data_IF_058913080982
#
_entry.id   IF_058913080982
#
_cell.length_a   1.000
_cell.length_b   1.000
_cell.length_c   1.000
_cell.angle_alpha   90.00
_cell.angle_beta   90.00
_cell.angle_gamma   90.00
#
_symmetry.space_group_name_H-M   'P 1'
#
loop_
_entity.id
_entity.type
_entity.pdbx_description
1 polymer ?
#
# COMPACT_ATOMS: atom_id res chain seq x y z
N UNK A 1 -19.99 -6.79 1.27
CA UNK A 1 -19.18 -6.42 1.50
C UNK A 1 -18.14 -7.69 1.56
N UNK A 2 -16.81 -7.22 1.16
CA UNK A 2 -15.44 -8.01 0.95
C UNK A 2 -15.55 -9.34 1.98
N UNK A 3 -15.69 -9.58 3.10
CA UNK A 3 -15.55 -10.59 4.04
C UNK A 3 -14.51 -10.47 4.77
N UNK A 4 -13.41 -9.53 4.58
CA UNK A 4 -12.71 -9.04 5.69
C UNK A 4 -12.75 -8.62 6.78
N UNK A 5 -11.50 -8.96 7.85
CA UNK A 5 -11.29 -8.35 9.18
C UNK A 5 -10.51 -7.08 8.69
N UNK A 6 -10.80 -5.92 9.25
CA UNK A 6 -10.54 -4.90 9.41
C UNK A 6 -9.69 -4.81 10.80
N UNK A 7 -8.08 -3.98 10.78
CA UNK A 7 -7.72 -3.47 11.69
C UNK A 7 -7.84 -2.20 11.13
N UNK A 8 -8.13 -1.11 11.95
CA UNK A 8 -8.09 0.68 11.43
C UNK A 8 -6.97 0.82 12.45
N UNK A 9 -6.03 1.59 12.16
CA UNK A 9 -4.84 2.06 12.91
C UNK A 9 -4.68 3.75 11.87
N UNK A 10 -6.09 4.04 11.60
CA UNK A 10 -5.93 5.69 11.27
C UNK A 10 -6.77 6.69 12.56
N UNK A 11 -6.72 7.76 11.65
CA UNK A 11 -7.08 8.74 12.94
C UNK A 11 -8.86 8.71 13.04
N UNK A 12 -8.98 8.75 14.41
CA UNK A 12 -10.33 8.71 15.01
C UNK A 12 -11.08 10.50 14.89
N UNK A 13 -10.67 10.90 14.68
CA UNK A 13 -10.76 12.76 14.83
C UNK A 13 -11.01 13.61 13.46
N UNK A 14 -11.04 14.90 13.01
CA UNK A 14 -10.77 15.28 12.44
C UNK A 14 -9.88 16.77 12.71
N UNK A 15 -8.77 15.66 13.77
CA UNK A 15 -8.18 17.14 13.95
C UNK A 15 -6.81 17.18 12.77
N UNK A 16 -6.07 18.21 12.37
CA UNK A 16 -4.55 17.46 11.77
C UNK A 16 -3.98 16.57 12.69
N UNK A 17 -3.66 15.93 11.74
CA UNK A 17 -2.58 14.98 12.10
C UNK A 17 -1.55 14.76 10.56
N UNK A 18 -0.28 13.69 11.19
CA UNK A 18 0.82 13.97 10.14
C UNK A 18 0.38 12.84 9.42
N UNK A 19 0.43 12.75 8.23
CA UNK A 19 0.33 11.00 7.56
C UNK A 19 1.88 10.42 7.65
N UNK A 20 2.92 10.74 8.17
CA UNK A 20 3.64 9.17 8.59
C UNK A 20 3.67 8.71 9.63
N UNK A 21 3.17 9.33 10.38
CA UNK A 21 3.00 8.30 11.70
C UNK A 21 1.67 7.70 11.79
N UNK A 22 1.01 7.62 10.75
CA UNK A 22 -0.08 6.27 10.19
C UNK A 22 0.70 5.88 8.80
N UNK A 23 1.63 6.47 7.89
CA UNK A 23 1.97 5.24 7.30
C UNK A 23 3.13 4.11 8.10
N UNK A 24 3.49 4.76 9.07
CA UNK A 24 4.34 4.30 9.87
C UNK A 24 3.72 2.85 10.70
N UNK A 25 2.36 3.34 11.48
CA UNK A 25 1.29 2.47 11.94
C UNK A 25 0.87 1.26 10.67
N UNK A 26 0.59 1.65 9.92
CA UNK A 26 -0.10 0.69 8.88
C UNK A 26 1.55 -0.12 8.24
N UNK A 27 2.52 0.25 8.47
CA UNK A 27 3.63 -0.30 7.58
C UNK A 27 3.90 -1.67 8.82
N UNK A 28 4.00 -1.40 10.13
CA UNK A 28 3.87 -2.12 11.32
C UNK A 28 3.17 -2.91 11.48
N UNK A 29 1.76 -2.80 11.42
CA UNK A 29 0.60 -3.43 10.89
C UNK A 29 1.42 -5.07 10.06
N UNK A 30 1.50 -4.26 9.11
CA UNK A 30 1.67 -5.89 8.05
C UNK A 30 3.15 -6.32 8.51
N UNK A 31 4.23 -5.26 8.51
CA UNK A 31 5.54 -6.50 8.83
C UNK A 31 5.89 -7.16 10.35
N UNK A 32 4.74 -6.64 11.31
CA UNK A 32 4.65 -7.91 12.49
C UNK A 32 3.35 -8.86 11.89
N UNK A 33 3.25 -9.16 10.83
CA UNK A 33 1.92 -9.81 10.78
C UNK A 33 0.51 -9.99 10.71
N UNK A 34 0.29 -8.45 11.68
CA UNK A 34 -0.89 -8.48 11.81
C UNK A 34 -2.30 -8.18 11.22
N UNK A 35 -1.69 -7.84 10.00
CA UNK A 35 -2.09 -8.14 8.34
C UNK A 35 -1.49 -8.04 7.17
N UNK A 36 -2.47 -9.23 6.05
CA UNK A 36 -1.00 -9.72 4.70
C UNK A 36 -1.28 -7.90 4.34
N UNK A 37 -2.61 -7.25 4.02
CA UNK A 37 -2.18 -6.02 3.21
C UNK A 37 -3.29 -4.84 4.17
N UNK A 38 -2.42 -3.47 3.59
CA UNK A 38 -3.35 -2.33 4.07
C UNK A 38 -3.60 -1.43 2.97
N UNK A 39 -4.42 -0.35 3.50
CA UNK A 39 -4.75 0.86 2.77
C UNK A 39 -4.58 1.93 3.41
N UNK A 40 -3.79 3.15 2.88
CA UNK A 40 -3.33 4.00 2.95
C UNK A 40 -3.89 5.16 2.27
N UNK A 41 -4.70 6.07 2.96
CA UNK A 41 -5.68 7.20 2.07
C UNK A 41 -5.04 8.65 2.65
N UNK A 42 -4.92 9.51 2.05
CA UNK A 42 -4.15 10.80 2.35
C UNK A 42 -5.08 11.51 1.32
N UNK A 43 -4.52 13.27 1.56
CA UNK A 43 -5.31 14.15 0.73
C UNK A 43 -5.03 14.03 -0.69
N UNK A 44 -3.44 13.76 -1.00
CA UNK A 44 -3.32 13.10 -2.63
C UNK A 44 -2.74 12.18 -2.65
N UNK A 45 -2.83 11.04 -1.11
CA UNK A 45 -1.91 10.17 -1.08
C UNK A 45 -0.34 10.00 -1.25
N UNK A 46 0.26 11.15 -2.30
CA UNK A 46 1.70 11.25 -2.48
C UNK A 46 3.12 10.76 -1.35
N UNK A 47 2.26 12.22 -0.29
CA UNK A 47 3.28 11.95 0.94
C UNK A 47 3.10 10.89 1.83
N UNK A 48 1.80 9.72 1.83
CA UNK A 48 1.89 8.78 2.64
C UNK A 48 2.57 7.82 1.55
N UNK A 49 2.72 7.75 0.53
CA UNK A 49 3.53 6.80 -0.40
C UNK A 49 4.81 7.01 -0.01
N UNK A 50 5.62 7.98 0.04
CA UNK A 50 7.03 8.22 0.11
C UNK A 50 7.06 8.13 1.66
N UNK A 51 6.17 7.89 2.54
CA UNK A 51 6.62 7.71 3.83
C UNK A 51 6.83 5.99 3.86
N UNK A 52 5.39 5.37 3.53
CA UNK A 52 5.41 4.02 3.49
C UNK A 52 6.90 3.08 3.06
N UNK A 53 6.87 3.55 2.00
CA UNK A 53 7.99 3.05 1.38
C UNK A 53 9.22 3.59 1.91
N UNK A 54 9.73 3.74 3.10
CA UNK A 54 11.12 4.35 3.62
C UNK A 54 11.06 2.89 4.91
N UNK A 55 9.93 2.06 4.74
CA UNK A 55 9.89 0.98 6.12
C UNK A 55 10.52 -0.52 5.02
N UNK A 56 11.69 -0.39 5.15
CA UNK A 56 12.09 -1.81 4.64
C UNK A 56 11.25 -2.66 4.69
N UNK A 57 10.72 -3.52 3.58
CA UNK A 57 10.08 -4.91 3.31
C UNK A 57 7.94 -4.48 3.24
N UNK A 58 8.10 -2.44 3.23
CA UNK A 58 6.97 -2.08 2.67
C UNK A 58 7.09 -2.05 0.86
N UNK A 59 5.82 -2.24 0.38
CA UNK A 59 5.85 -2.22 -1.22
C UNK A 59 4.81 -1.41 -0.99
N UNK A 60 4.37 0.10 -1.45
CA UNK A 60 3.16 0.86 -1.22
C UNK A 60 2.86 1.58 -2.82
N UNK A 61 2.24 1.28 -3.29
CA UNK A 61 1.70 1.69 -4.73
C UNK A 61 0.72 2.63 -4.45
N UNK A 62 0.97 3.74 -4.86
CA UNK A 62 -0.38 5.19 -4.80
C UNK A 62 -0.97 4.89 -6.38
N UNK A 63 -2.30 4.31 -6.51
CA UNK A 63 -3.13 3.88 -7.61
C UNK A 63 -4.23 5.04 -7.58
N UNK A 64 -4.56 5.49 -8.82
CA UNK A 64 -5.57 6.03 -8.99
C UNK A 64 -6.62 5.52 -10.23
N UNK A 65 -6.35 3.88 -10.53
CA UNK A 65 -7.11 3.69 -11.52
C UNK A 65 -6.82 2.11 -11.33
N UNK A 66 -8.04 1.24 -12.11
CA UNK A 66 -7.88 -0.39 -11.65
C UNK A 66 -6.48 -0.78 -11.69
N UNK A 67 -6.61 -0.46 -13.16
CA UNK A 67 -4.86 -1.16 -13.79
C UNK A 67 -3.63 -1.26 -12.81
N UNK A 68 -3.28 0.11 -12.51
CA UNK A 68 -2.48 0.35 -11.43
C UNK A 68 -2.55 -0.46 -9.78
N UNK A 69 -3.41 -0.56 -9.56
CA UNK A 69 -4.55 -1.15 -8.27
C UNK A 69 -3.82 -2.46 -8.35
N UNK A 70 -4.24 -3.30 -9.34
CA UNK A 70 -4.25 -4.86 -9.10
C UNK A 70 -2.91 -5.29 -10.08
N UNK A 71 -2.27 -4.46 -10.96
CA UNK A 71 -1.24 -4.36 -11.51
C UNK A 71 0.01 -4.50 -10.35
N UNK A 72 0.05 -3.14 -9.87
CA UNK A 72 0.62 -3.12 -8.25
C UNK A 72 1.13 -4.98 -7.83
N UNK A 73 0.09 -5.74 -7.12
CA UNK A 73 0.20 -6.71 -6.61
C UNK A 73 0.47 -7.88 -7.68
N UNK A 74 0.19 -7.83 -8.92
CA UNK A 74 0.37 -9.30 -10.19
C UNK A 74 2.43 -8.95 -10.04
N UNK A 75 2.78 -7.89 -10.31
CA UNK A 75 4.09 -7.48 -10.73
C UNK A 75 4.78 -7.15 -9.69
N UNK A 76 4.70 -6.74 -8.97
CA UNK A 76 5.28 -6.02 -7.27
C UNK A 76 5.46 -6.41 -6.01
N UNK A 77 4.02 -7.47 -6.26
CA UNK A 77 4.02 -7.83 -4.95
C UNK A 77 3.67 -6.52 -3.53
N UNK A 78 3.05 -5.93 -4.30
CA UNK A 78 2.72 -4.54 -3.81
C UNK A 78 1.64 -4.72 -2.19
N UNK A 79 1.77 -4.48 -1.01
CA UNK A 79 1.36 -4.46 -0.14
C UNK A 79 0.70 -3.98 0.80
N UNK A 80 0.40 -2.25 0.42
CA UNK A 80 0.09 -1.21 0.44
C UNK A 80 -0.46 -0.66 -0.45
N UNK A 81 -1.82 -0.48 -0.59
CA UNK A 81 -2.58 0.27 -1.59
C UNK A 81 -2.81 1.56 -1.09
N UNK A 82 -1.66 2.90 -1.53
CA UNK A 82 -2.19 4.15 -1.45
C UNK A 82 -3.30 4.63 -2.03
N UNK A 83 -4.08 6.19 -1.68
CA UNK A 83 -4.96 6.33 -2.44
C UNK A 83 -5.47 8.31 -2.12
N UNK A 84 -5.42 8.89 -2.95
CA UNK A 84 -5.74 9.89 -2.86
C UNK A 84 -7.01 10.57 -2.69
N UNK A 85 -7.48 10.80 -1.55
CA UNK A 85 -8.65 11.21 -1.10
C UNK A 85 -9.49 12.74 -1.81
N UNK A 86 -8.85 13.28 -2.55
CA UNK A 86 -9.18 14.81 -2.69
C UNK A 86 -9.00 14.30 -4.19
N UNK A 87 -8.51 13.13 -5.19
CA UNK A 87 -8.27 12.47 -6.59
C UNK A 87 -9.31 12.25 -7.51
N UNK A 88 -9.36 11.29 -6.23
CA UNK A 88 -10.53 10.34 -6.79
C UNK A 88 -11.76 9.81 -5.76
N UNK A 89 -12.65 9.60 -6.21
CA UNK A 89 -14.00 9.39 -5.93
C UNK A 89 -14.02 8.31 -5.14
N UNK A 90 -15.62 8.01 -4.56
CA UNK A 90 -15.43 6.61 -3.26
C UNK A 90 -15.86 5.90 -4.68
N UNK A 91 -16.34 6.05 -5.58
CA UNK A 91 -16.83 4.55 -6.04
C UNK A 91 -15.76 4.14 -6.57
N UNK A 92 -14.64 5.20 -7.31
CA UNK A 92 -13.88 4.42 -7.85
C UNK A 92 -12.35 3.77 -6.83
N UNK A 93 -12.40 4.67 -5.58
CA UNK A 93 -11.60 3.92 -4.24
C UNK A 93 -12.12 2.89 -4.55
N UNK A 94 -13.54 2.49 -4.11
CA UNK A 94 -14.05 0.95 -4.01
C UNK A 94 -13.86 0.00 -4.77
N UNK A 95 -13.46 -0.01 -6.66
CA UNK A 95 -13.37 -0.54 -7.66
C UNK A 95 -11.47 -0.37 -7.17
N UNK A 96 -10.71 0.48 -6.61
CA UNK A 96 -9.27 -0.05 -6.81
C UNK A 96 -9.02 -0.90 -5.45
N UNK A 97 -10.14 -0.61 -4.56
CA UNK A 97 -9.88 -1.52 -3.08
C UNK A 97 -10.27 -3.23 -3.88
N UNK A 98 -11.02 -3.02 -4.67
CA UNK A 98 -11.57 -5.05 -5.30
C UNK A 98 -10.45 -5.23 -6.17
N UNK A 99 -9.71 -4.48 -6.81
CA UNK A 99 -8.96 -4.58 -7.83
C UNK A 99 -7.58 -5.51 -7.01
N UNK A 100 -7.20 -4.27 -6.29
CA UNK A 100 -5.89 -4.37 -5.05
C UNK A 100 -6.41 -5.72 -4.60
N UNK A 101 -7.50 -6.11 -3.93
CA UNK A 101 -7.52 -7.14 -2.46
C UNK A 101 -7.68 -8.40 -3.79
N UNK A 102 -8.28 -8.55 -4.34
CA UNK A 102 -8.82 -9.64 -5.73
C UNK A 102 -7.37 -10.25 -6.37
N UNK A 103 -6.21 -9.03 -6.25
CA UNK A 103 -4.99 -9.57 -7.03
C UNK A 103 -4.27 -10.51 -6.23
N UNK A 104 -3.29 -11.54 -7.36
CA UNK A 104 -2.32 -12.23 -7.05
C UNK A 104 -1.01 -11.93 -7.48
N UNK A 105 0.08 -12.32 -6.77
CA UNK A 105 0.95 -12.08 -6.70
C UNK A 105 1.60 -13.32 -8.19
N UNK A 106 1.96 -12.78 -9.43
CA UNK A 106 2.17 -13.61 -10.60
C UNK A 106 2.97 -14.92 -10.81
N UNK A 107 4.18 -14.48 -10.44
CA UNK A 107 5.46 -15.00 -9.88
C UNK A 107 5.87 -14.98 -10.77
N UNK A 108 5.62 -14.30 -12.18
CA UNK A 108 6.73 -14.60 -13.76
C UNK A 108 8.15 -14.64 -12.86
N UNK A 109 8.86 -14.81 -14.03
CA UNK A 109 10.37 -14.86 -13.79
C UNK A 109 10.89 -13.55 -13.66
N UNK A 110 10.69 -12.58 -14.94
CA UNK A 110 10.79 -11.51 -14.64
C UNK A 110 9.93 -10.31 -13.69
N UNK A 111 8.69 -10.64 -12.96
CA UNK A 111 8.12 -9.93 -11.73
C UNK A 111 9.53 -10.53 -10.81
N UNK A 112 10.00 -11.80 -10.58
CA UNK A 112 10.46 -11.86 -9.32
C UNK A 112 11.93 -11.14 -9.26
N UNK A 113 12.59 -11.35 -10.87
CA UNK A 113 13.90 -10.55 -10.65
C UNK A 113 13.47 -9.20 -10.18
N UNK A 114 12.71 -8.45 -10.74
CA UNK A 114 12.40 -7.15 -10.30
C UNK A 114 11.89 -6.49 -9.15
N UNK A 115 11.66 -7.81 -8.36
CA UNK A 115 11.24 -7.93 -7.17
C UNK A 115 12.40 -7.71 -5.99
N UNK A 116 13.07 -8.95 -6.31
CA UNK A 116 14.59 -9.05 -5.69
C UNK A 116 15.58 -8.02 -5.84
N UNK A 117 15.80 -6.97 -7.15
CA UNK A 117 15.98 -5.85 -6.97
C UNK A 117 15.63 -4.59 -6.11
N UNK A 118 14.11 -4.56 -5.96
CA UNK A 118 13.43 -3.52 -4.54
C UNK A 118 14.02 -4.11 -3.60
N UNK A 119 13.75 -5.26 -3.35
CA UNK A 119 14.47 -5.90 -2.01
C UNK A 119 16.03 -5.38 -1.37
N UNK A 120 16.66 -6.13 -2.86
CA UNK A 120 18.30 -5.57 -2.79
C UNK A 120 18.45 -3.81 -2.32
N UNK A 121 17.80 -2.97 -2.91
CA UNK A 121 18.05 -1.42 -2.52
C UNK A 121 17.77 -1.20 -1.00
N UNK A 122 16.88 -2.24 -0.30
CA UNK A 122 16.55 -2.17 0.98
C UNK A 122 17.66 -2.30 1.91
N UNK A 123 18.18 -3.66 1.60
CA UNK A 123 19.53 -4.12 2.31
C UNK A 123 20.61 -3.11 2.04
N UNK A 124 20.83 -2.03 1.05
CA UNK A 124 21.98 -1.23 0.70
C UNK A 124 22.23 -0.34 1.97
N UNK A 125 20.65 0.49 2.20
CA UNK A 125 20.59 1.63 3.00
C UNK A 125 20.48 1.11 4.96
N UNK A 126 20.62 -0.19 5.03
CA UNK A 126 21.12 -0.65 6.55
C UNK A 126 22.24 -0.65 6.61
N UNK A 127 23.23 -0.35 6.72
CA UNK A 127 24.95 -0.20 6.85
C UNK A 127 25.23 1.66 6.55
#
# INVERSE_FOLDING_TARGET
ELGHQVLDVGTHSTAPVDYPDYAEAVGKAVLDGRAERAVLICGSGVGASVAANKLPGIRAGLCHDTYSAHQGVEHDDMNVLVMGSRVIGPELARELLRAFLGATFSGEERHRRRLAKVIALEAKRSN
#
